data_IF_862855026811
#
_entry.id   IF_862855026811
#
_cell.length_a   1.000
_cell.length_b   1.000
_cell.length_c   1.000
_cell.angle_alpha   90.00
_cell.angle_beta   90.00
_cell.angle_gamma   90.00
#
_symmetry.space_group_name_H-M   'P 1'
#
loop_
_entity.id
_entity.type
_entity.pdbx_description
1 polymer ?
#
# COMPACT_ATOMS: atom_id res chain seq x y z
N UNK A 1 -13.79 -0.12 2.90
CA UNK A 1 -12.32 -0.84 2.86
C UNK A 1 -11.70 -0.20 1.72
N UNK A 2 -11.27 1.32 1.86
CA UNK A 2 -10.59 2.14 0.37
C UNK A 2 -9.23 1.99 0.86
N UNK A 3 -8.58 0.91 -0.21
CA UNK A 3 -7.06 0.82 -0.23
C UNK A 3 -6.31 1.97 0.14
N UNK A 4 -6.86 3.75 -0.27
CA UNK A 4 -6.15 4.51 -0.39
C UNK A 4 -6.34 5.15 0.85
N UNK A 5 -7.42 5.37 1.35
CA UNK A 5 -7.58 6.15 2.99
C UNK A 5 -7.02 4.43 3.89
N UNK A 6 -6.74 3.29 3.70
CA UNK A 6 -6.16 2.92 5.15
C UNK A 6 -4.61 3.18 4.59
N UNK A 7 -4.05 2.91 3.37
CA UNK A 7 -2.24 3.26 3.00
C UNK A 7 -2.52 5.00 4.20
N UNK A 8 -3.34 5.58 3.70
CA UNK A 8 -3.10 6.95 4.24
C UNK A 8 -3.07 7.31 5.49
N UNK A 9 -3.85 6.66 6.00
CA UNK A 9 -4.02 6.52 7.66
C UNK A 9 -2.85 5.64 8.29
N UNK A 10 -2.48 4.52 7.45
CA UNK A 10 -1.14 3.90 7.81
C UNK A 10 0.59 4.75 8.16
N UNK A 11 0.34 5.33 6.81
CA UNK A 11 1.39 6.28 6.48
C UNK A 11 1.53 7.28 7.23
N UNK A 12 0.05 8.09 7.70
CA UNK A 12 -0.09 9.31 9.36
C UNK A 12 0.76 8.93 10.05
N UNK A 13 0.65 7.79 10.55
CA UNK A 13 0.60 7.31 11.82
C UNK A 13 2.56 6.60 12.20
N UNK A 14 2.83 6.75 11.15
CA UNK A 14 3.97 5.58 10.64
C UNK A 14 4.90 6.93 10.31
N UNK A 15 4.57 7.39 9.44
CA UNK A 15 5.62 8.65 9.08
C UNK A 15 6.67 8.82 9.63
N UNK A 16 6.74 9.29 11.21
CA UNK A 16 7.41 9.73 12.19
C UNK A 16 8.68 8.37 12.81
N UNK A 17 8.36 7.98 12.42
CA UNK A 17 9.30 6.35 12.67
C UNK A 17 10.28 6.50 12.24
N UNK A 18 10.57 7.09 10.86
CA UNK A 18 11.61 7.23 10.00
C UNK A 18 10.83 7.00 8.66
N UNK A 19 12.02 6.61 7.47
CA UNK A 19 11.59 6.30 5.72
C UNK A 19 10.60 5.18 6.39
N UNK A 20 9.76 5.32 5.53
CA UNK A 20 8.86 4.16 5.44
C UNK A 20 8.94 3.29 3.62
N UNK A 21 9.54 2.02 3.51
CA UNK A 21 9.67 1.34 2.25
C UNK A 21 8.27 0.53 1.63
N UNK A 22 7.87 1.22 0.60
CA UNK A 22 6.76 0.06 -0.01
C UNK A 22 7.29 -0.44 -1.45
N UNK A 23 6.35 -1.78 -1.23
CA UNK A 23 6.31 -2.51 -2.24
C UNK A 23 5.27 -2.95 -3.04
N UNK A 24 5.15 -3.88 -4.12
CA UNK A 24 3.76 -4.50 -4.45
C UNK A 24 4.80 -5.65 -5.15
N UNK A 25 3.88 -6.82 -5.13
CA UNK A 25 3.87 -8.06 -6.04
C UNK A 25 3.20 -7.87 -7.33
N UNK A 26 3.91 -8.38 -8.20
CA UNK A 26 3.66 -8.22 -9.79
C UNK A 26 2.46 -8.40 -9.67
N UNK A 27 1.50 -7.79 -10.59
CA UNK A 27 -0.09 -7.79 -10.54
C UNK A 27 -0.32 -9.32 -11.24
N UNK A 28 -1.27 -10.37 -11.19
CA UNK A 28 -1.62 -11.26 -11.78
C UNK A 28 -3.11 -11.08 -12.00
N UNK A 29 -3.66 -11.74 -12.74
CA UNK A 29 -5.33 -12.31 -12.99
C UNK A 29 -5.89 -12.07 -11.68
N UNK A 30 -5.47 -12.51 -10.74
CA UNK A 30 -6.28 -12.06 -9.51
C UNK A 30 -6.09 -11.07 -8.38
N UNK A 31 -5.23 -10.44 -8.83
CA UNK A 31 -5.08 -9.24 -7.96
C UNK A 31 -3.23 -8.95 -7.60
N UNK A 32 -2.75 -8.24 -6.60
CA UNK A 32 -1.86 -8.22 -5.93
C UNK A 32 -1.34 -8.18 -4.80
N UNK A 33 -0.58 -8.38 -3.95
CA UNK A 33 -0.07 -7.89 -2.72
C UNK A 33 0.67 -6.24 -2.66
N UNK A 34 0.41 -5.45 -1.73
CA UNK A 34 0.83 -4.38 -1.75
C UNK A 34 1.46 -4.23 -0.18
N UNK A 35 2.70 -4.10 0.24
CA UNK A 35 3.40 -3.77 1.39
C UNK A 35 4.08 -2.40 1.93
N UNK A 36 3.87 -1.99 2.76
CA UNK A 36 4.61 -1.01 3.35
C UNK A 36 5.34 -1.13 4.91
N UNK A 37 6.25 -1.19 4.86
CA UNK A 37 7.34 -2.02 5.70
C UNK A 37 8.13 -0.83 6.59
N UNK A 38 7.80 -0.25 8.12
CA UNK A 38 8.20 0.95 8.86
C UNK A 38 9.16 0.26 9.67
N UNK A 39 10.22 1.19 9.92
CA UNK A 39 11.19 1.27 11.00
C UNK A 39 11.24 0.42 12.28
N UNK A 40 9.72 0.88 12.96
CA UNK A 40 9.09 0.54 13.96
C UNK A 40 8.51 -1.21 14.16
N UNK A 41 9.24 -1.80 13.08
CA UNK A 41 8.48 -2.88 12.74
C UNK A 41 7.29 -3.57 12.58
N UNK A 42 6.55 -2.44 12.38
CA UNK A 42 4.78 -3.16 11.98
C UNK A 42 4.95 -2.80 10.10
N UNK A 43 4.30 -3.46 9.98
CA UNK A 43 3.98 -4.01 7.78
C UNK A 43 2.57 -3.56 7.36
N UNK A 44 2.32 -2.78 6.98
CA UNK A 44 0.79 -2.91 6.44
C UNK A 44 0.98 -3.91 5.26
N UNK A 45 -0.17 -4.73 5.25
CA UNK A 45 -0.05 -5.89 3.89
C UNK A 45 -1.38 -4.98 3.57
N UNK A 46 -1.85 -5.47 2.44
CA UNK A 46 -3.15 -5.58 1.48
C UNK A 46 -3.47 -5.73 0.55
N UNK A 47 -4.29 -6.69 0.28
CA UNK A 47 -4.76 -7.92 -1.24
C UNK A 47 -5.33 -6.38 -2.00
N UNK A 48 -4.91 -6.04 -2.98
CA UNK A 48 -5.68 -5.41 -4.07
C UNK A 48 -6.53 -6.19 -4.82
N UNK A 49 -7.39 -6.14 -5.11
CA UNK A 49 -8.58 -6.88 -6.04
C UNK A 49 -8.34 -6.89 -7.48
N UNK A 50 -8.41 -7.12 -8.78
CA UNK A 50 -8.60 -6.63 -10.26
C UNK A 50 -9.91 -5.18 -10.19
N UNK A 51 -10.97 -5.85 -9.49
CA UNK A 51 -12.38 -4.71 -8.80
C UNK A 51 -11.71 -3.20 -8.77
N UNK A 52 -10.52 -3.36 -8.02
CA UNK A 52 -10.27 -2.25 -7.07
C UNK A 52 -9.45 -1.52 -7.64
N UNK A 53 -8.48 -2.38 -8.74
CA UNK A 53 -7.13 -1.68 -9.61
C UNK A 53 -7.73 -0.38 -10.74
N UNK A 54 -9.61 -0.88 -11.22
CA UNK A 54 -9.83 0.24 -11.78
C UNK A 54 -10.40 1.38 -11.51
N UNK A 55 -10.10 1.55 -10.42
CA UNK A 55 -10.60 3.08 -9.26
C UNK A 55 -9.52 3.71 -9.28
N UNK A 56 -7.82 3.15 -8.76
CA UNK A 56 -6.87 3.70 -7.81
C UNK A 56 -6.12 3.99 -9.60
N UNK A 57 -5.89 4.16 -10.40
CA UNK A 57 -5.18 4.33 -11.52
C UNK A 57 -4.81 5.97 -11.45
N UNK A 58 -3.82 6.55 -10.66
CA UNK A 58 -2.92 7.35 -10.95
C UNK A 58 -2.27 7.29 -9.72
N UNK A 59 -0.83 6.44 -9.14
CA UNK A 59 0.36 6.93 -8.34
C UNK A 59 1.70 7.10 -9.25
N UNK A 60 1.95 7.37 -9.91
CA UNK A 60 3.04 7.57 -10.84
C UNK A 60 3.84 8.49 -9.75
N UNK A 61 5.03 7.86 -9.09
CA UNK A 61 5.93 8.52 -8.44
C UNK A 61 6.30 9.34 -7.23
N UNK A 62 6.58 8.60 -6.03
CA UNK A 62 7.28 9.36 -5.13
C UNK A 62 8.68 9.14 -5.39
#
# INVERSE_FOLDING_TARGET
MNLLADLQDFVHDHRRHGSLTGDATEPAWNGYLVTVACPCGVVFERWVTPEERTRTCCVSRL
#
